data_IF_476178169827
#
_entry.id   IF_476178169827
#
_cell.length_a   1.000
_cell.length_b   1.000
_cell.length_c   1.000
_cell.angle_alpha   90.00
_cell.angle_beta   90.00
_cell.angle_gamma   90.00
#
_symmetry.space_group_name_H-M   'P 1'
#
loop_
_entity.id
_entity.type
_entity.pdbx_description
1 polymer ?
#
# COMPACT_ATOMS: atom_id res chain seq x y z
N UNK A 1 16.24 4.45 -11.11
CA UNK A 1 15.99 3.27 -11.08
C UNK A 1 14.45 2.94 -10.83
N UNK A 2 14.35 1.32 -11.04
CA UNK A 2 12.61 1.15 -10.42
C UNK A 2 12.91 0.88 -9.19
N UNK A 3 13.52 0.36 -8.66
CA UNK A 3 13.80 0.55 -7.07
C UNK A 3 13.84 1.91 -6.39
N UNK A 4 14.76 2.86 -6.81
CA UNK A 4 14.20 4.31 -6.19
C UNK A 4 13.38 4.75 -6.19
N UNK A 5 11.95 4.64 -7.57
CA UNK A 5 10.81 4.96 -7.43
C UNK A 5 10.12 4.09 -6.38
N UNK A 6 9.55 2.63 -5.92
CA UNK A 6 9.33 2.49 -5.41
C UNK A 6 9.27 3.17 -3.77
N UNK A 7 7.78 2.95 -2.85
CA UNK A 7 7.77 3.84 -1.79
C UNK A 7 9.02 2.88 -0.79
N UNK A 8 9.11 3.85 -0.38
CA UNK A 8 10.60 3.51 0.79
C UNK A 8 9.47 3.56 2.14
N UNK A 9 9.52 2.28 2.93
CA UNK A 9 9.34 2.09 4.07
C UNK A 9 9.51 3.45 4.85
N UNK A 10 8.30 4.59 4.79
CA UNK A 10 8.57 5.44 5.73
C UNK A 10 9.31 5.56 7.11
N UNK A 11 10.21 6.22 7.64
CA UNK A 11 11.02 6.69 8.93
C UNK A 11 9.58 6.81 9.75
N UNK A 12 8.23 7.28 9.04
CA UNK A 12 6.94 7.65 10.02
C UNK A 12 5.96 6.82 9.88
N UNK A 13 6.31 5.25 9.74
CA UNK A 13 5.54 4.26 9.68
C UNK A 13 4.79 3.95 11.39
N UNK A 14 6.42 3.88 11.71
CA UNK A 14 6.55 3.75 13.25
C UNK A 14 5.18 4.82 14.60
N UNK A 15 5.31 6.65 13.73
CA UNK A 15 4.81 7.64 14.13
C UNK A 15 3.20 7.65 13.53
N UNK A 16 2.72 6.63 12.70
CA UNK A 16 1.56 6.75 12.66
C UNK A 16 1.33 7.20 10.95
N UNK A 17 2.62 7.13 10.52
CA UNK A 17 2.07 7.30 8.78
C UNK A 17 1.70 5.90 7.67
N UNK A 18 0.73 5.69 7.76
CA UNK A 18 0.29 4.82 6.73
C UNK A 18 0.46 4.71 5.80
N UNK A 19 0.88 5.76 4.82
CA UNK A 19 1.38 5.65 3.48
C UNK A 19 2.42 6.33 3.20
N UNK A 20 2.90 4.93 2.00
CA UNK A 20 3.95 5.69 1.35
C UNK A 20 4.28 5.47 0.21
N UNK A 21 3.85 6.09 -1.03
CA UNK A 21 3.90 6.51 -2.08
C UNK A 21 4.80 7.02 -3.23
N UNK A 22 6.21 6.85 -2.90
CA UNK A 22 6.98 6.50 -3.29
C UNK A 22 7.07 7.70 -4.88
N UNK A 23 7.58 7.68 -5.80
CA UNK A 23 7.46 8.54 -6.97
C UNK A 23 7.23 7.97 -8.03
N UNK A 24 5.64 8.29 -8.28
CA UNK A 24 4.81 8.15 -9.15
C UNK A 24 5.48 8.23 -10.40
N UNK A 25 5.83 9.79 -11.00
CA UNK A 25 6.07 10.05 -12.06
C UNK A 25 7.44 9.59 -12.58
N UNK A 26 8.32 9.44 -11.75
CA UNK A 26 9.67 8.59 -12.26
C UNK A 26 9.15 7.46 -12.42
N UNK A 27 8.17 6.29 -11.70
CA UNK A 27 8.10 5.24 -12.34
C UNK A 27 7.50 4.69 -12.98
N UNK A 28 6.61 5.72 -13.61
CA UNK A 28 5.94 5.26 -15.31
C UNK A 28 6.63 6.40 -15.97
N UNK A 29 7.70 6.72 -15.86
CA UNK A 29 8.31 7.63 -17.03
C UNK A 29 9.63 6.68 -17.53
N UNK A 30 9.70 5.66 -16.77
CA UNK A 30 10.97 4.13 -16.90
C UNK A 30 10.68 3.72 -18.02
N UNK A 31 11.36 3.84 -19.24
CA UNK A 31 11.59 3.11 -20.59
C UNK A 31 13.17 2.22 -20.57
N UNK A 32 13.01 0.88 -20.34
CA UNK A 32 14.33 0.33 -20.48
C UNK A 32 14.74 0.08 -21.17
N UNK A 33 15.75 0.60 -22.68
CA UNK A 33 15.95 0.92 -23.77
C UNK A 33 17.58 0.14 -23.71
N UNK A 34 18.19 -0.47 -24.85
CA UNK A 34 19.26 -0.54 -24.98
C UNK A 34 20.02 0.38 -25.85
N UNK A 35 19.62 1.26 -26.72
CA UNK A 35 19.80 2.10 -27.66
C UNK A 35 18.75 3.10 -27.30
N UNK A 36 18.75 4.67 -27.39
CA UNK A 36 17.45 5.53 -27.76
C UNK A 36 16.53 5.51 -28.99
N UNK A 37 17.78 4.48 -30.43
CA UNK A 37 16.61 4.58 -31.24
C UNK A 37 15.89 3.12 -31.02
N UNK A 38 15.87 2.64 -30.04
CA UNK A 38 15.09 1.07 -30.09
C UNK A 38 14.07 0.82 -29.20
N UNK A 39 12.99 0.07 -29.60
CA UNK A 39 11.59 0.12 -28.61
C UNK A 39 11.69 0.11 -26.99
N UNK A 40 11.35 0.84 -26.05
CA UNK A 40 12.23 -0.53 -24.63
C UNK A 40 11.32 -1.40 -24.37
N UNK A 41 12.34 -2.55 -23.87
CA UNK A 41 12.37 -3.74 -23.56
C UNK A 41 10.93 -4.43 -22.46
N UNK A 42 10.86 -2.60 -21.32
CA UNK A 42 9.89 -3.27 -20.54
C UNK A 42 9.82 -1.27 -20.38
N UNK A 43 8.38 -0.86 -19.65
CA UNK A 43 8.46 0.44 -18.92
C UNK A 43 8.34 -0.22 -17.67
N UNK A 44 7.91 1.25 -16.70
CA UNK A 44 7.44 1.11 -15.60
C UNK A 44 6.40 1.23 -15.17
N UNK A 45 5.58 0.40 -14.37
CA UNK A 45 4.21 -0.25 -13.80
C UNK A 45 3.95 0.63 -12.49
N UNK A 46 3.36 1.56 -12.11
CA UNK A 46 3.46 1.78 -10.99
C UNK A 46 2.15 0.85 -9.98
N UNK A 47 1.94 0.20 -9.07
CA UNK A 47 0.98 -0.24 -8.18
C UNK A 47 0.82 -0.06 -6.64
N UNK A 48 -0.32 0.14 -5.97
CA UNK A 48 -1.12 0.20 -4.88
C UNK A 48 -0.97 -0.88 -4.33
N UNK A 49 0.13 -1.25 -3.43
CA UNK A 49 -0.03 -2.20 -2.29
C UNK A 49 -0.90 -1.99 -1.18
N UNK A 50 -1.88 -2.25 -0.95
CA UNK A 50 -2.69 -2.42 0.42
C UNK A 50 -2.46 -3.77 1.69
N UNK A 51 -1.52 -3.21 2.52
CA UNK A 51 -1.16 -4.41 3.66
C UNK A 51 -2.42 -4.17 5.34
N UNK A 52 -3.47 -4.78 5.02
CA UNK A 52 -4.30 -4.80 6.13
C UNK A 52 -3.51 -5.08 6.90
N UNK A 53 -3.54 -5.35 8.50
CA UNK A 53 -3.57 -6.04 9.90
C UNK A 53 -4.40 -7.31 9.83
N UNK A 54 -3.68 -8.38 10.38
CA UNK A 54 -4.98 -9.71 10.63
C UNK A 54 -5.51 -9.20 12.57
N UNK A 55 -6.94 -9.04 11.99
CA UNK A 55 -7.39 -8.58 13.42
C UNK A 55 -9.18 -8.85 12.94
N UNK A 56 -9.66 -9.69 14.04
CA UNK A 56 -10.49 -10.43 13.93
C UNK A 56 -12.03 -9.39 13.56
N UNK A 57 -13.06 -9.61 12.72
CA UNK A 57 -13.58 -8.72 11.68
C UNK A 57 -14.31 -8.10 12.59
N UNK A 58 -14.75 -6.89 12.39
CA UNK A 58 -15.30 -5.70 13.05
C UNK A 58 -16.64 -5.88 13.66
N UNK A 59 -16.93 -6.00 14.89
CA UNK A 59 -18.27 -6.05 15.15
C UNK A 59 -19.18 -5.14 14.99
N UNK A 60 -20.85 -5.57 14.99
CA UNK A 60 -21.77 -4.51 14.30
C UNK A 60 -21.23 -2.68 15.28
N UNK A 61 -21.40 -3.23 16.49
CA UNK A 61 -21.50 -2.31 17.22
C UNK A 61 -20.23 -2.57 18.15
N UNK A 62 -19.47 -1.29 18.42
CA UNK A 62 -18.20 -0.95 19.19
C UNK A 62 -18.23 0.54 19.76
N UNK A 63 -17.21 0.93 20.91
CA UNK A 63 -16.97 2.11 20.97
C UNK A 63 -15.89 2.38 21.16
N UNK A 64 -14.73 2.95 21.15
CA UNK A 64 -13.27 3.43 20.98
C UNK A 64 -13.29 3.02 22.30
N UNK A 65 -14.02 2.91 23.55
CA UNK A 65 -13.24 2.26 24.68
C UNK A 65 -13.38 0.59 24.77
N UNK A 66 -13.76 0.13 23.96
CA UNK A 66 -14.17 -1.41 23.95
C UNK A 66 -12.92 -1.96 23.79
N UNK A 67 -12.78 -3.11 24.36
CA UNK A 67 -11.54 -4.12 24.08
C UNK A 67 -11.64 -4.98 23.05
N UNK A 68 -10.86 -5.30 21.87
CA UNK A 68 -11.27 -6.34 20.82
C UNK A 68 -11.37 -7.45 21.62
N UNK A 69 -12.15 -8.23 21.14
CA UNK A 69 -12.40 -10.00 21.88
C UNK A 69 -11.17 -10.43 22.43
N UNK A 70 -10.19 -10.33 21.05
CA UNK A 70 -8.92 -11.14 21.30
C UNK A 70 -8.14 -10.98 22.15
N UNK A 71 -8.44 -9.61 23.21
CA UNK A 71 -7.46 -9.22 24.11
C UNK A 71 -8.30 -9.04 25.61
N UNK A 72 -9.56 -9.88 25.15
CA UNK A 72 -10.16 -9.60 26.76
C UNK A 72 -9.45 -10.51 27.89
N UNK A 73 -8.35 -11.22 28.05
CA UNK A 73 -7.38 -12.01 28.84
C UNK A 73 -6.86 -11.30 29.23
N UNK A 74 -6.00 -10.10 28.54
CA UNK A 74 -4.63 -9.29 28.53
C UNK A 74 -5.22 -8.43 29.67
N UNK A 75 -3.83 -8.77 31.02
CA UNK A 75 -3.85 -7.69 32.10
C UNK A 75 -3.72 -6.31 31.71
N UNK A 76 -4.56 -5.39 32.31
CA UNK A 76 -4.38 -3.88 32.33
C UNK A 76 -3.52 -3.66 32.90
N UNK A 77 -2.73 -4.34 33.96
CA UNK A 77 -1.14 -3.06 34.46
C UNK A 77 -0.13 -4.11 34.08
N UNK A 78 -0.25 -4.19 32.53
CA UNK A 78 1.21 -4.39 31.57
C UNK A 78 1.13 -3.35 30.46
N UNK A 79 2.04 -2.88 29.74
CA UNK A 79 2.10 -2.32 28.84
C UNK A 79 1.03 -2.98 27.36
N UNK A 80 0.81 -4.33 27.50
CA UNK A 80 -0.10 -4.98 26.61
C UNK A 80 -1.35 -4.60 26.82
N UNK A 81 -1.78 -4.30 27.64
CA UNK A 81 -2.59 -3.57 28.25
C UNK A 81 -3.03 -2.29 27.49
N UNK A 82 -2.16 -1.09 27.54
CA UNK A 82 -2.93 -0.15 26.80
C UNK A 82 -2.55 -0.10 25.38
N UNK A 83 -2.24 -1.22 24.47
CA UNK A 83 -2.23 -1.34 23.29
C UNK A 83 -3.28 -2.28 22.97
N UNK A 84 -3.44 -3.12 23.79
CA UNK A 84 -5.23 -4.04 23.35
C UNK A 84 -6.52 -3.00 23.42
N UNK A 85 -6.28 -2.07 24.56
CA UNK A 85 -7.20 -1.17 24.56
C UNK A 85 -7.23 0.48 23.41
N UNK A 86 -5.86 0.08 22.94
CA UNK A 86 -6.10 0.78 21.56
C UNK A 86 -6.29 0.31 19.83
N UNK A 87 -6.27 -1.06 20.34
CA UNK A 87 -6.54 -1.76 19.05
C UNK A 87 -7.41 -1.79 18.37
N UNK A 88 -8.89 -1.08 19.08
CA UNK A 88 -9.79 -0.51 18.02
C UNK A 88 -9.47 -0.10 16.89
N UNK A 89 -8.26 1.10 16.92
CA UNK A 89 -7.75 1.56 15.43
C UNK A 89 -6.91 0.76 14.25
N UNK A 90 -6.68 -0.48 14.50
CA UNK A 90 -6.49 -1.06 13.56
C UNK A 90 -7.46 -1.49 12.80
N UNK A 91 -8.95 -1.35 13.03
CA UNK A 91 -10.06 -1.81 11.84
C UNK A 91 -10.05 -1.00 11.15
N UNK A 92 -9.18 0.08 11.23
CA UNK A 92 -8.99 1.15 10.03
C UNK A 92 -7.60 1.59 9.73
N UNK A 93 -7.09 0.69 10.19
CA UNK A 93 -5.69 0.45 9.85
C UNK A 93 -5.31 -0.20 8.50
N UNK A 94 -5.24 0.65 7.20
CA UNK A 94 -4.80 0.39 5.35
C UNK A 94 -3.16 1.02 5.91
N UNK A 95 -2.28 0.16 5.49
CA UNK A 95 -1.26 0.22 5.12
C UNK A 95 -1.16 0.58 3.67
N UNK A 96 -0.61 1.82 3.04
CA UNK A 96 -0.54 1.90 1.13
C UNK A 96 0.97 2.27 1.09
N UNK A 97 1.32 1.53 -0.03
CA UNK A 97 2.49 1.33 -0.50
C UNK A 97 2.52 1.67 -1.64
N UNK A 98 2.76 2.72 -2.59
CA UNK A 98 3.36 2.64 -3.82
C UNK A 98 4.83 2.03 -4.15
N UNK A 99 4.41 0.81 -5.06
CA UNK A 99 5.60 0.20 -5.26
C UNK A 99 5.93 0.03 -7.30
N UNK A 100 6.89 0.34 -7.89
CA UNK A 100 7.56 0.40 -8.70
C UNK A 100 8.14 -0.92 -9.51
N UNK A 101 7.21 -1.59 -10.23
CA UNK A 101 7.56 -2.74 -11.21
C UNK A 101 7.72 -2.96 -12.75
N UNK A 102 8.48 -3.57 -13.51
CA UNK A 102 8.21 -3.51 -14.73
C UNK A 102 6.96 -3.95 -15.35
N UNK A 103 6.93 -3.60 -16.36
CA UNK A 103 5.27 -3.83 -17.25
C UNK A 103 5.01 -5.17 -17.71
N UNK A 104 6.21 -5.89 -17.43
CA UNK A 104 5.94 -7.51 -17.57
C UNK A 104 5.47 -7.96 -16.96
N UNK A 105 5.33 -7.23 -15.31
CA UNK A 105 4.46 -7.86 -13.76
C UNK A 105 3.56 -7.86 -13.50
N UNK A 106 2.93 -8.84 -13.65
CA UNK A 106 1.18 -8.77 -13.50
C UNK A 106 0.67 -8.40 -11.80
N UNK A 107 -0.51 -7.73 -12.02
CA UNK A 107 -0.81 -7.70 -10.32
C UNK A 107 -0.67 -8.84 -9.27
N UNK A 108 -0.93 -10.17 -9.87
CA UNK A 108 -0.78 -11.08 -8.95
C UNK A 108 0.45 -11.57 -8.36
N UNK A 109 1.80 -11.26 -9.71
CA UNK A 109 2.95 -11.41 -8.83
C UNK A 109 3.53 -10.42 -7.90
N UNK A 110 2.75 -9.03 -8.34
CA UNK A 110 3.05 -7.80 -7.22
C UNK A 110 2.21 -8.31 -5.87
N UNK A 111 0.79 -8.92 -5.85
CA UNK A 111 0.63 -9.37 -4.82
C UNK A 111 1.19 -10.64 -3.87
N UNK A 112 2.11 -11.78 -4.65
CA UNK A 112 2.95 -13.06 -4.25
C UNK A 112 3.73 -12.60 -3.81
N UNK A 113 4.26 -11.31 -4.48
CA UNK A 113 5.75 -10.72 -3.66
C UNK A 113 5.60 -9.96 -2.28
N UNK A 114 4.44 -9.33 -2.29
CA UNK A 114 4.11 -8.72 -1.04
C UNK A 114 3.55 -9.49 0.12
N UNK A 115 3.08 -10.50 -0.27
CA UNK A 115 1.87 -11.58 0.57
C UNK A 115 3.95 -12.00 1.08
N UNK A 116 4.41 -12.45 0.40
CA UNK A 116 5.61 -13.51 0.88
C UNK A 116 6.58 -12.64 1.77
N UNK A 117 6.72 -11.20 1.59
CA UNK A 117 7.30 -10.23 2.62
C UNK A 117 6.71 -10.55 3.99
N UNK A 118 5.22 -9.96 3.97
CA UNK A 118 4.45 -10.15 4.98
C UNK A 118 3.82 -11.41 5.72
N UNK A 119 4.15 -12.90 5.18
CA UNK A 119 4.19 -14.06 5.85
C UNK A 119 3.89 -14.43 6.96
N UNK A 120 4.67 -13.94 8.04
CA UNK A 120 5.35 -14.09 8.87
C UNK A 120 4.37 -13.42 10.47
N UNK A 121 3.45 -12.22 9.73
CA UNK A 121 3.15 -11.35 10.67
C UNK A 121 1.11 -11.05 9.93
N UNK A 122 0.96 -12.23 8.98
CA UNK A 122 -0.19 -12.31 8.86
C UNK A 122 -1.37 -11.63 8.55
N UNK A 123 -0.34 -10.78 7.42
CA UNK A 123 -1.26 -9.58 7.14
C UNK A 123 -1.95 -9.97 5.85
N UNK A 124 -2.98 -9.15 5.87
CA UNK A 124 -4.11 -9.56 4.22
C UNK A 124 -3.26 -7.97 3.58
N UNK A 125 -2.86 -9.13 2.52
CA UNK A 125 -2.39 -8.18 0.96
C UNK A 125 -3.68 -8.31 -0.57
N UNK A 126 -3.73 -6.72 -0.67
CA UNK A 126 -4.25 -6.45 -1.87
C UNK A 126 -4.05 -5.47 -2.63
N UNK A 127 -3.41 -6.00 -3.99
CA UNK A 127 -3.02 -4.92 -4.97
C UNK A 127 -4.46 -3.80 -5.25
N UNK A 128 -5.10 -2.68 -5.26
CA UNK A 128 -5.70 -1.65 -5.08
C UNK A 128 -5.87 -1.47 -6.87
N UNK A 129 -4.57 -0.90 -7.36
CA UNK A 129 -4.15 -0.09 -8.65
C UNK A 129 -2.86 -0.40 -9.44
N UNK A 130 -2.78 -0.52 -10.61
CA UNK A 130 -1.36 -0.85 -11.39
C UNK A 130 -1.86 0.28 -12.91
N UNK A 131 -0.81 0.95 -12.98
CA UNK A 131 -0.84 2.19 -13.79
C UNK A 131 0.69 2.14 -14.94
N UNK A 132 0.45 2.24 -16.01
CA UNK A 132 1.23 2.74 -16.96
C UNK A 132 1.24 4.03 -17.34
N UNK A 133 2.24 4.30 -17.62
CA UNK A 133 1.61 5.69 -19.19
C UNK A 133 0.89 5.54 -19.67
N UNK A 134 -0.44 6.61 -19.65
CA UNK A 134 -0.84 6.56 -21.45
C UNK A 134 -0.58 7.83 -21.61
N UNK A 135 -0.24 7.26 -23.31
CA UNK A 135 -0.01 8.47 -23.91
C UNK A 135 -0.79 9.16 -24.43
N UNK A 136 -2.13 9.17 -23.77
CA UNK A 136 -3.43 10.21 -24.25
C UNK A 136 -4.16 10.35 -23.73
N UNK A 137 -4.55 10.38 -22.72
CA UNK A 137 -5.25 11.34 -21.62
C UNK A 137 -5.99 12.66 -22.33
N UNK A 138 -6.89 12.31 -23.57
CA UNK A 138 -7.19 13.55 -23.75
C UNK A 138 -8.42 13.66 -22.98
N UNK A 139 -7.46 15.21 -22.05
CA UNK A 139 -9.25 15.40 -20.94
C UNK A 139 -9.70 16.60 -21.94
N UNK A 140 -11.38 16.05 -22.34
CA UNK A 140 -12.18 16.47 -22.61
C UNK A 140 -12.71 17.80 -21.59
N UNK A 141 -12.65 18.72 -22.60
CA UNK A 141 -12.49 20.01 -22.00
C UNK A 141 -14.12 20.32 -20.64
N UNK A 142 -14.43 19.58 -20.33
CA UNK A 142 -15.63 19.34 -18.93
C UNK A 142 -14.71 19.22 -17.89
N UNK A 143 -13.48 18.56 -17.70
CA UNK A 143 -12.74 18.35 -16.57
C UNK A 143 -12.02 19.48 -15.89
N UNK A 144 -12.42 21.08 -16.29
CA UNK A 144 -12.02 22.37 -15.98
C UNK A 144 -12.73 23.25 -15.30
N UNK A 145 -13.79 22.93 -14.37
CA UNK A 145 -14.48 23.06 -13.33
C UNK A 145 -14.54 23.00 -12.02
N UNK A 146 -13.80 23.06 -11.11
CA UNK A 146 -13.79 23.32 -10.10
C UNK A 146 -12.73 24.68 -9.06
N UNK A 147 -13.48 25.87 -9.46
CA UNK A 147 -12.64 26.91 -9.28
C UNK A 147 -13.81 27.37 -7.50
#
# INVERSE_FOLDING_TARGET
MILDAAGKPAGGILTGTLTAFGSYDQCVAIEARDSPAEEPRFTGRYCTVELRPPIPKRPRYYTLHDQVQLFNNITRTKVTGEIAEKMHFFYFLVYRYGVCVPSTCQREDVETIAASLVKSAEFEVKVSNCEVKEDNAKLNGDQTAIV
#
